data_IF_390790850745
#
_entry.id   IF_390790850745
#
_cell.length_a   1.000
_cell.length_b   1.000
_cell.length_c   1.000
_cell.angle_alpha   90.00
_cell.angle_beta   90.00
_cell.angle_gamma   90.00
#
_symmetry.space_group_name_H-M   'P 1'
#
loop_
_entity.id
_entity.type
_entity.pdbx_description
1 polymer ?
#
# COMPACT_ATOMS: atom_id res chain seq x y z
N UNK A 1 21.76 2.26 -10.67
CA UNK A 1 22.35 0.32 -10.65
C UNK A 1 22.64 -0.07 -9.41
N UNK A 2 22.15 -1.03 -8.55
CA UNK A 2 22.89 -2.05 -7.82
C UNK A 2 22.50 -2.96 -7.89
N UNK A 3 23.55 -3.79 -7.08
CA UNK A 3 23.06 -5.33 -6.75
C UNK A 3 22.46 -5.58 -5.66
N UNK A 4 21.46 -6.24 -6.22
CA UNK A 4 20.24 -6.96 -5.23
C UNK A 4 20.76 -7.35 -3.74
N UNK A 5 20.60 -7.48 -3.22
CA UNK A 5 20.14 -7.95 -1.01
C UNK A 5 19.98 -9.76 -1.25
N UNK A 6 18.90 -9.77 -1.92
CA UNK A 6 17.95 -11.05 -1.40
C UNK A 6 17.80 -11.98 -2.63
N UNK A 7 19.52 -12.57 -3.15
CA UNK A 7 19.12 -13.96 -4.06
C UNK A 7 20.22 -14.56 -3.31
N UNK A 8 20.04 -15.95 -4.28
CA UNK A 8 21.12 -16.79 -4.01
C UNK A 8 21.76 -17.29 -6.01
N UNK A 9 23.04 -17.29 -5.81
CA UNK A 9 24.01 -17.86 -7.15
C UNK A 9 22.97 -19.24 -7.16
N UNK A 10 23.16 -19.63 -8.47
CA UNK A 10 22.95 -21.57 -8.62
C UNK A 10 23.97 -21.48 -10.03
N UNK A 11 24.08 -22.94 -10.20
CA UNK A 11 24.83 -23.44 -11.22
C UNK A 11 24.18 -22.72 -12.58
N UNK A 12 25.49 -22.89 -13.49
CA UNK A 12 24.99 -22.36 -14.89
C UNK A 12 24.82 -20.83 -14.84
N UNK A 13 25.46 -19.91 -14.20
CA UNK A 13 25.11 -18.66 -14.05
C UNK A 13 23.81 -17.87 -13.37
N UNK A 14 23.33 -19.26 -13.15
CA UNK A 14 21.61 -19.14 -12.98
C UNK A 14 21.24 -18.09 -11.42
N UNK A 15 20.67 -17.18 -11.28
CA UNK A 15 20.40 -16.66 -10.17
C UNK A 15 18.73 -17.03 -9.56
N UNK A 16 18.60 -17.06 -8.24
CA UNK A 16 17.35 -17.35 -7.73
C UNK A 16 16.85 -16.06 -6.72
N UNK A 17 15.98 -15.27 -6.98
CA UNK A 17 15.29 -13.80 -6.71
C UNK A 17 14.63 -14.32 -5.37
N UNK A 18 14.57 -13.83 -4.08
CA UNK A 18 14.14 -13.84 -2.78
C UNK A 18 13.02 -12.49 -2.61
N UNK A 19 13.18 -11.83 -3.40
CA UNK A 19 12.65 -10.59 -3.05
C UNK A 19 11.16 -10.15 -2.73
N UNK A 20 10.24 -10.86 -3.70
CA UNK A 20 8.80 -10.71 -4.25
C UNK A 20 8.25 -12.35 -4.09
N UNK A 21 6.88 -12.91 -3.63
CA UNK A 21 6.92 -14.46 -3.86
C UNK A 21 6.54 -14.84 -4.79
N UNK A 22 7.01 -14.21 -6.64
CA UNK A 22 6.79 -14.97 -7.23
C UNK A 22 8.61 -15.84 -7.57
N UNK A 23 9.41 -15.61 -6.86
CA UNK A 23 11.06 -16.52 -6.44
C UNK A 23 11.20 -17.22 -7.79
N UNK A 24 11.69 -15.87 -8.75
CA UNK A 24 11.99 -16.16 -9.61
C UNK A 24 13.39 -16.70 -9.74
N UNK A 25 13.67 -17.24 -10.82
CA UNK A 25 14.64 -18.03 -11.04
C UNK A 25 15.27 -17.46 -12.55
N UNK A 26 16.19 -16.32 -12.69
CA UNK A 26 16.69 -16.01 -13.87
C UNK A 26 17.82 -16.16 -14.26
N UNK A 27 18.00 -16.70 -15.75
CA UNK A 27 18.84 -16.76 -16.63
C UNK A 27 19.91 -15.67 -17.03
N UNK A 28 20.99 -15.76 -16.52
CA UNK A 28 22.17 -14.95 -17.23
C UNK A 28 21.30 -14.16 -18.36
N UNK A 29 21.93 -12.65 -18.28
CA UNK A 29 21.08 -11.90 -19.64
C UNK A 29 19.78 -11.61 -19.55
N UNK A 30 19.25 -12.46 -18.75
CA UNK A 30 17.72 -12.31 -18.56
C UNK A 30 17.07 -11.48 -17.22
N UNK A 31 15.68 -10.95 -17.40
CA UNK A 31 15.05 -10.60 -16.65
C UNK A 31 14.38 -11.26 -16.10
N UNK A 32 13.87 -10.85 -14.37
CA UNK A 32 12.69 -11.39 -13.74
C UNK A 32 11.30 -10.93 -14.01
N UNK A 33 10.24 -11.24 -13.61
CA UNK A 33 9.09 -11.18 -14.27
C UNK A 33 8.93 -9.60 -14.11
N UNK A 34 9.30 -8.78 -12.84
CA UNK A 34 8.95 -7.26 -13.14
C UNK A 34 9.98 -6.63 -14.11
N UNK A 35 10.26 -7.07 -14.72
CA UNK A 35 11.65 -6.67 -15.92
C UNK A 35 12.29 -5.17 -15.27
N UNK A 36 13.03 -5.13 -13.77
CA UNK A 36 14.00 -4.48 -13.64
C UNK A 36 14.90 -5.05 -12.68
N UNK A 37 14.53 -6.35 -12.41
CA UNK A 37 15.74 -7.13 -11.93
C UNK A 37 16.38 -7.76 -12.47
N UNK A 38 17.67 -7.42 -13.20
CA UNK A 38 18.91 -8.45 -14.27
C UNK A 38 19.47 -9.30 -13.57
N UNK A 39 19.70 -10.57 -14.04
CA UNK A 39 21.22 -11.26 -14.23
C UNK A 39 22.10 -10.86 -14.83
N UNK A 40 23.15 -10.68 -14.42
CA UNK A 40 24.37 -9.71 -15.04
C UNK A 40 25.91 -10.88 -14.37
N UNK A 41 25.95 -12.15 -15.42
CA UNK A 41 26.68 -12.73 -14.68
C UNK A 41 26.86 -13.28 -13.67
N UNK A 42 25.34 -14.03 -13.16
CA UNK A 42 25.59 -14.53 -12.19
C UNK A 42 25.34 -13.45 -10.97
N UNK A 43 25.17 -11.78 -11.30
CA UNK A 43 24.47 -10.77 -10.38
C UNK A 43 23.73 -10.92 -10.71
N UNK A 44 22.75 -10.73 -9.39
CA UNK A 44 21.20 -10.08 -9.60
C UNK A 44 21.75 -8.32 -9.66
N UNK A 45 20.93 -7.76 -10.51
CA UNK A 45 21.02 -6.28 -10.51
C UNK A 45 19.88 -5.67 -10.23
N UNK A 46 19.47 -4.73 -9.64
CA UNK A 46 18.01 -3.62 -9.69
C UNK A 46 18.78 -2.67 -10.88
N UNK A 47 17.61 -2.55 -11.75
CA UNK A 47 18.01 -1.35 -12.69
C UNK A 47 17.12 -0.08 -12.49
N UNK A 48 16.19 0.33 -11.17
CA UNK A 48 15.73 1.16 -11.05
C UNK A 48 15.88 1.52 -9.57
N UNK A 49 17.24 1.58 -8.78
CA UNK A 49 17.62 1.93 -7.59
C UNK A 49 18.04 3.50 -8.27
N UNK A 50 16.85 4.33 -7.75
CA UNK A 50 17.05 6.16 -7.75
C UNK A 50 16.64 6.49 -8.79
N UNK A 51 15.49 5.50 -9.35
CA UNK A 51 15.21 6.15 -10.76
C UNK A 51 13.61 6.49 -10.10
N UNK A 52 13.63 7.37 -9.87
CA UNK A 52 12.82 8.33 -9.54
C UNK A 52 11.23 8.85 -10.72
N UNK A 53 10.09 7.81 -10.78
CA UNK A 53 9.39 8.30 -11.82
C UNK A 53 8.08 9.29 -11.56
N UNK A 54 7.68 9.22 -10.53
CA UNK A 54 6.50 10.01 -9.62
C UNK A 54 6.81 10.21 -7.95
N UNK A 55 6.93 11.50 -7.46
CA UNK A 55 7.24 12.27 -6.33
C UNK A 55 6.21 12.85 -5.94
N UNK A 56 5.42 13.03 -4.79
CA UNK A 56 4.64 13.95 -4.26
C UNK A 56 4.38 14.42 -3.11
N UNK A 57 4.02 15.59 -2.34
CA UNK A 57 3.29 15.78 -1.10
C UNK A 57 2.29 15.78 -1.01
N UNK A 58 2.19 14.47 -0.44
CA UNK A 58 0.58 14.02 0.02
C UNK A 58 -0.45 13.90 1.33
N UNK A 59 -1.42 14.23 1.49
CA UNK A 59 -2.05 13.53 2.55
C UNK A 59 -2.24 12.31 3.07
N UNK A 60 -1.60 12.06 4.60
CA UNK A 60 -1.70 10.83 4.42
C UNK A 60 -3.31 9.50 3.95
N UNK A 61 -4.21 10.40 4.23
CA UNK A 61 -5.59 10.02 3.77
C UNK A 61 -5.06 9.36 2.29
N UNK A 62 -4.62 10.00 1.53
CA UNK A 62 -4.15 9.79 0.34
C UNK A 62 -3.56 8.46 0.40
N UNK A 63 -2.25 7.66 1.04
CA UNK A 63 -1.65 6.10 0.95
C UNK A 63 -3.10 5.33 2.00
N UNK A 64 -4.20 5.28 1.82
CA UNK A 64 -5.47 5.17 2.63
C UNK A 64 -5.30 4.84 4.05
N UNK A 65 -4.65 5.49 5.16
CA UNK A 65 -4.15 5.63 6.65
C UNK A 65 -4.90 6.24 7.11
N UNK A 66 -5.88 6.23 7.66
CA UNK A 66 -7.18 7.12 8.57
C UNK A 66 -6.86 7.11 9.33
N UNK A 67 -5.77 6.32 9.80
CA UNK A 67 -5.51 6.25 11.68
C UNK A 67 -3.85 6.04 11.93
N UNK A 68 -3.14 6.37 11.02
CA UNK A 68 -1.92 6.91 10.96
C UNK A 68 -1.79 8.31 11.08
N UNK A 69 -1.52 9.20 12.13
CA UNK A 69 -1.27 10.48 12.27
C UNK A 69 -2.24 11.28 10.94
N UNK A 70 -3.88 11.43 11.10
CA UNK A 70 -4.51 11.76 10.57
C UNK A 70 -4.26 13.07 10.14
N UNK A 71 -4.30 13.91 8.79
CA UNK A 71 -3.98 15.24 8.53
C UNK A 71 -2.38 15.56 8.20
N UNK A 72 -1.57 14.91 8.21
CA UNK A 72 -0.30 15.05 8.09
C UNK A 72 0.12 14.66 6.95
N UNK A 73 1.16 15.35 6.65
CA UNK A 73 1.72 15.05 5.33
C UNK A 73 2.40 13.88 5.08
N UNK A 74 3.35 13.36 3.98
CA UNK A 74 3.59 12.37 3.15
C UNK A 74 4.67 12.94 2.25
N UNK A 75 5.81 12.51 2.11
CA UNK A 75 6.16 12.66 0.96
C UNK A 75 6.43 11.28 0.36
N UNK A 76 5.74 11.08 -0.85
CA UNK A 76 5.46 9.75 -1.53
C UNK A 76 6.21 9.97 -2.93
N UNK A 77 6.89 8.76 -2.99
CA UNK A 77 7.70 8.04 -4.24
C UNK A 77 7.29 6.68 -4.97
N UNK A 78 7.59 6.58 -6.21
CA UNK A 78 7.99 5.52 -6.82
C UNK A 78 9.11 5.77 -7.89
N UNK A 79 9.59 4.06 -7.99
CA UNK A 79 10.19 4.03 -9.08
C UNK A 79 9.48 3.39 -10.44
N UNK A 80 9.94 3.07 -11.93
CA UNK A 80 9.31 2.72 -12.59
C UNK A 80 9.08 1.25 -12.20
N UNK A 81 7.98 0.20 -12.50
CA UNK A 81 7.72 -1.48 -12.47
C UNK A 81 7.06 -1.93 -11.44
N UNK A 82 6.70 -3.07 -11.54
CA UNK A 82 5.76 -3.80 -10.50
C UNK A 82 6.01 -5.02 -10.81
N UNK A 83 5.90 -6.12 -9.77
CA UNK A 83 6.10 -7.43 -9.68
C UNK A 83 4.47 -8.29 -9.87
N UNK A 84 3.60 -7.39 -10.09
CA UNK A 84 2.30 -7.74 -10.83
C UNK A 84 2.27 -7.25 -12.08
N UNK A 85 0.76 -7.88 -12.43
CA UNK A 85 0.25 -7.26 -13.83
C UNK A 85 -1.58 -7.01 -13.40
N UNK A 86 -2.13 -6.19 -12.32
CA UNK A 86 -3.33 -6.01 -12.01
C UNK A 86 -4.07 -5.29 -13.56
N UNK A 87 -4.43 -6.14 -13.87
CA UNK A 87 -5.55 -5.49 -15.86
C UNK A 87 -6.11 -3.91 -15.22
N UNK A 88 -6.57 -3.50 -13.90
CA UNK A 88 -7.18 -3.05 -13.66
C UNK A 88 -6.19 -1.21 -12.99
N UNK A 89 -4.42 -1.75 -13.42
CA UNK A 89 -3.72 -1.00 -12.76
C UNK A 89 -4.05 0.64 -12.92
N UNK A 90 -4.13 1.53 -11.97
CA UNK A 90 -4.39 2.86 -12.25
C UNK A 90 -3.26 4.21 -12.23
N UNK A 91 -2.19 3.11 -12.47
CA UNK A 91 -0.75 3.36 -12.38
C UNK A 91 -0.17 2.53 -13.62
N UNK A 92 -0.29 1.99 -14.62
CA UNK A 92 -0.19 1.09 -15.28
C UNK A 92 0.88 1.76 -16.41
N UNK A 93 1.28 3.16 -16.10
CA UNK A 93 2.03 4.22 -17.18
C UNK A 93 3.20 4.46 -16.73
N UNK A 94 3.36 3.68 -15.74
CA UNK A 94 4.72 3.79 -14.71
C UNK A 94 4.71 2.52 -14.22
N UNK A 95 3.49 1.77 -13.84
CA UNK A 95 3.81 0.41 -13.37
C UNK A 95 4.01 -0.75 -13.83
N UNK A 96 3.70 -0.49 -15.33
CA UNK A 96 3.84 -1.54 -16.13
C UNK A 96 5.16 -0.90 -17.55
N UNK A 97 5.73 0.22 -17.38
CA UNK A 97 6.37 0.77 -18.21
C UNK A 97 7.60 -0.53 -18.50
N UNK A 98 7.90 -1.01 -17.87
CA UNK A 98 9.23 -1.48 -18.09
C UNK A 98 9.01 -2.90 -19.13
N UNK A 99 7.25 -3.20 -18.76
CA UNK A 99 7.18 -4.39 -19.57
C UNK A 99 6.17 -4.06 -20.57
N UNK A 100 5.71 -3.53 -20.78
CA UNK A 100 4.80 -2.98 -22.19
C UNK A 100 5.33 -1.74 -23.28
N UNK A 101 6.40 -0.85 -22.52
CA UNK A 101 7.08 -0.16 -23.74
C UNK A 101 8.71 -0.56 -23.54
N UNK A 102 9.12 -1.27 -23.12
CA UNK A 102 10.63 -2.14 -22.35
C UNK A 102 11.46 -0.91 -22.23
N UNK A 103 11.03 0.00 -21.14
CA UNK A 103 11.61 1.24 -20.92
C UNK A 103 11.92 1.51 -19.44
N UNK A 104 13.04 1.76 -19.14
CA UNK A 104 12.97 2.19 -17.37
C UNK A 104 13.50 3.62 -17.89
N UNK A 105 12.47 4.63 -16.94
CA UNK A 105 12.59 6.04 -16.81
C UNK A 105 12.29 6.24 -15.69
N UNK A 106 13.01 7.41 -15.07
CA UNK A 106 13.04 7.68 -13.96
C UNK A 106 14.46 9.31 -14.07
N UNK A 107 13.68 9.75 -12.65
CA UNK A 107 15.02 11.35 -12.83
C UNK A 107 15.82 10.49 -11.28
N UNK A 108 17.45 10.29 -11.38
CA UNK A 108 17.98 10.45 -10.37
C UNK A 108 17.96 10.85 -9.16
N UNK A 109 17.76 10.29 -8.02
CA UNK A 109 17.44 10.67 -6.75
C UNK A 109 18.31 10.10 -5.45
N UNK A 110 19.13 10.25 -5.12
CA UNK A 110 19.45 9.80 -3.77
C UNK A 110 18.89 9.50 -2.94
N UNK A 111 19.30 8.65 -2.12
CA UNK A 111 18.25 8.54 -0.66
C UNK A 111 18.35 9.28 0.37
N UNK A 112 19.38 10.00 0.59
CA UNK A 112 19.83 11.26 1.59
C UNK A 112 18.85 12.54 0.72
N UNK A 113 18.83 12.71 -0.42
CA UNK A 113 18.30 14.18 -1.40
C UNK A 113 16.53 13.41 -1.11
N UNK A 114 15.95 12.66 -1.04
CA UNK A 114 14.65 12.01 -0.74
C UNK A 114 14.31 12.13 0.31
N UNK A 115 14.70 11.99 1.45
CA UNK A 115 15.32 12.81 2.73
C UNK A 115 15.18 14.14 3.41
N UNK A 116 16.04 14.48 2.65
CA UNK A 116 15.97 15.98 3.02
C UNK A 116 14.80 16.49 2.11
N UNK A 117 14.61 16.32 0.91
CA UNK A 117 13.53 16.91 0.57
C UNK A 117 11.76 16.58 0.71
N UNK A 118 11.84 15.23 1.45
CA UNK A 118 10.87 15.22 2.76
C UNK A 118 10.58 16.09 4.07
N UNK A 119 11.91 16.31 4.68
CA UNK A 119 12.08 17.34 5.70
C UNK A 119 12.05 18.56 5.55
N UNK A 120 12.08 19.61 4.19
CA UNK A 120 12.37 20.55 3.30
C UNK A 120 10.61 20.97 3.46
N UNK A 121 9.97 19.88 2.78
CA UNK A 121 8.74 20.13 3.07
C UNK A 121 7.69 19.83 4.16
N UNK A 122 8.34 19.70 4.97
CA UNK A 122 7.67 19.55 6.18
C UNK A 122 6.83 18.28 6.68
N UNK A 123 7.40 16.94 6.10
CA UNK A 123 6.37 15.61 5.92
C UNK A 123 6.99 15.20 7.29
N UNK A 124 5.89 14.57 7.35
CA UNK A 124 5.60 13.64 8.87
C UNK A 124 6.38 12.30 8.14
N UNK A 125 6.39 11.73 7.38
CA UNK A 125 6.51 10.62 6.49
C UNK A 125 7.32 10.38 5.55
N UNK A 126 7.68 9.36 4.60
CA UNK A 126 7.84 8.50 3.56
C UNK A 126 7.15 7.89 3.15
N UNK A 127 6.57 8.21 2.30
CA UNK A 127 5.33 6.56 1.69
C UNK A 127 6.04 6.27 0.32
N UNK A 128 6.60 4.69 0.45
CA UNK A 128 6.58 4.34 -0.67
C UNK A 128 5.62 3.57 -1.82
N UNK A 129 4.85 4.53 -2.68
CA UNK A 129 3.44 4.01 -2.64
C UNK A 129 3.27 3.97 -4.66
N UNK A 130 2.38 4.21 -5.34
CA UNK A 130 1.87 4.43 -6.35
C UNK A 130 2.53 2.80 -7.90
N UNK A 131 3.73 2.11 -7.66
CA UNK A 131 3.77 0.80 -7.56
C UNK A 131 4.27 0.55 -6.82
N UNK A 132 4.49 -0.62 -6.90
CA UNK A 132 5.37 -1.77 -5.60
C UNK A 132 6.65 -1.38 -5.05
N UNK A 133 6.67 -0.83 -4.09
CA UNK A 133 7.48 -0.91 -3.30
C UNK A 133 8.86 -1.98 -3.04
N UNK A 134 8.36 -3.50 -3.29
CA UNK A 134 9.34 -4.84 -3.32
C UNK A 134 10.27 -4.79 -4.27
N UNK A 135 10.30 -4.02 -5.66
CA UNK A 135 10.76 -4.10 -6.66
C UNK A 135 11.79 -3.24 -6.47
N UNK A 136 11.72 -2.12 -5.87
CA UNK A 136 12.99 -1.09 -5.43
C UNK A 136 13.28 -1.20 -3.88
N UNK A 137 13.08 -2.13 -3.34
CA UNK A 137 13.39 -2.90 -2.03
C UNK A 137 15.13 -2.23 -1.69
N UNK A 138 16.01 -2.05 -2.58
CA UNK A 138 17.24 -1.73 -1.72
C UNK A 138 17.18 -0.21 -1.40
N UNK A 139 16.54 0.29 -2.96
CA UNK A 139 16.32 1.83 -2.86
C UNK A 139 15.37 2.23 -1.39
N UNK A 140 14.33 1.84 -1.16
CA UNK A 140 13.96 1.84 -0.53
C UNK A 140 14.11 1.65 1.14
N UNK A 141 14.61 0.45 1.31
CA UNK A 141 15.59 0.18 2.53
C UNK A 141 16.79 1.39 3.10
N UNK A 142 17.49 2.31 2.24
CA UNK A 142 18.63 3.06 2.05
C UNK A 142 17.62 4.20 2.91
N UNK A 143 16.66 5.14 2.10
CA UNK A 143 15.62 6.21 2.82
C UNK A 143 15.20 5.53 4.19
N UNK A 144 14.34 4.45 4.20
CA UNK A 144 13.90 4.33 5.44
C UNK A 144 14.71 4.39 6.57
N UNK A 145 15.54 3.68 6.14
CA UNK A 145 17.30 3.83 7.68
C UNK A 145 17.29 5.29 7.73
N UNK A 146 17.93 6.14 6.50
CA UNK A 146 17.90 7.88 6.44
C UNK A 146 16.92 8.70 6.87
N UNK A 147 15.63 7.90 6.96
CA UNK A 147 14.58 8.91 7.14
C UNK A 147 14.29 8.73 8.64
N UNK A 148 14.17 7.28 9.01
CA UNK A 148 14.15 7.07 10.88
C UNK A 148 15.19 7.83 11.61
N UNK A 149 16.76 7.88 11.20
CA UNK A 149 17.78 8.36 11.65
C UNK A 149 16.91 10.19 11.75
N UNK A 150 16.32 10.32 10.51
CA UNK A 150 15.63 12.12 10.80
C UNK A 150 14.51 12.34 11.19
N UNK A 151 14.19 11.51 12.06
CA UNK A 151 12.44 11.08 12.75
C UNK A 151 11.59 11.17 11.89
N UNK A 152 11.52 10.72 10.54
CA UNK A 152 10.63 10.59 10.23
C UNK A 152 10.09 9.46 10.16
N UNK A 153 8.75 9.35 9.70
CA UNK A 153 8.28 7.72 9.81
C UNK A 153 8.08 6.82 8.65
N UNK A 154 8.16 5.66 8.41
CA UNK A 154 7.76 5.47 6.91
C UNK A 154 7.07 4.48 6.82
N UNK A 155 5.90 4.57 5.77
CA UNK A 155 4.79 4.43 5.12
C UNK A 155 5.29 3.54 4.18
N UNK A 156 4.36 1.85 3.86
CA UNK A 156 4.35 1.13 2.88
C UNK A 156 3.14 0.90 2.42
N UNK A 157 2.62 1.30 0.99
CA UNK A 157 1.75 1.16 0.26
C UNK A 157 2.16 0.41 -0.87
N UNK A 158 0.97 -1.00 -1.00
CA UNK A 158 2.17 -2.64 -1.29
C UNK A 158 0.55 -3.27 -1.52
N UNK A 159 1.06 -4.18 -2.72
CA UNK A 159 0.09 -5.22 -3.43
C UNK A 159 0.39 -6.25 -2.10
N UNK A 160 1.21 -6.78 -1.17
CA UNK A 160 1.08 -7.67 0.09
C UNK A 160 2.41 -8.78 -0.86
N UNK A 161 2.99 -8.54 -2.12
CA UNK A 161 3.61 -9.93 -2.61
C UNK A 161 5.15 -9.87 -2.00
N UNK A 162 5.20 -8.89 -1.23
CA UNK A 162 6.77 -9.27 -0.67
C UNK A 162 6.94 -10.96 0.01
N UNK A 163 8.43 -11.20 0.19
CA UNK A 163 8.78 -12.76 0.66
C UNK A 163 8.99 -12.53 2.25
N UNK A 164 9.50 -13.24 3.02
CA UNK A 164 9.35 -13.17 4.73
C UNK A 164 10.75 -12.67 4.61
N UNK A 165 11.67 -12.45 3.73
CA UNK A 165 12.98 -11.95 4.12
C UNK A 165 13.17 -10.52 3.69
N UNK A 166 12.00 -10.29 2.42
CA UNK A 166 12.03 -8.65 2.20
C UNK A 166 11.12 -7.97 3.58
N UNK A 167 10.31 -8.57 4.09
CA UNK A 167 9.32 -7.94 4.85
C UNK A 167 10.83 -8.08 6.48
N UNK A 168 11.30 -9.01 6.76
CA UNK A 168 11.89 -9.47 7.72
C UNK A 168 13.30 -7.80 8.22
N UNK A 169 14.10 -7.17 6.84
CA UNK A 169 14.42 -6.58 6.58
C UNK A 169 14.23 -4.84 6.79
N UNK A 170 12.53 -4.91 6.17
CA UNK A 170 12.15 -4.02 6.21
C UNK A 170 10.79 -3.88 7.29
N UNK A 171 10.69 -4.90 8.29
CA UNK A 171 9.37 -4.54 9.52
C UNK A 171 9.99 -3.61 10.22
N UNK A 172 11.37 -3.37 11.02
CA UNK A 172 12.15 -2.02 12.02
C UNK A 172 12.27 -1.00 11.49
N UNK A 173 11.69 -0.72 10.11
CA UNK A 173 12.10 0.89 9.61
C UNK A 173 10.72 1.06 9.20
N UNK A 174 9.68 0.81 9.16
CA UNK A 174 8.09 0.70 8.42
C UNK A 174 7.44 0.86 9.82
N UNK A 175 6.42 1.51 10.07
CA UNK A 175 5.87 2.05 10.79
C UNK A 175 3.89 1.40 10.38
N UNK A 176 3.95 2.14 9.14
CA UNK A 176 2.66 1.53 8.39
C UNK A 176 2.68 1.26 7.73
N UNK A 177 1.75 -0.05 7.58
CA UNK A 177 1.77 -0.41 5.74
C UNK A 177 -0.05 -0.16 5.61
N UNK A 178 -0.46 0.20 4.18
CA UNK A 178 -1.58 0.07 3.58
C UNK A 178 -1.01 -1.34 2.36
N UNK A 179 -1.97 -2.06 2.58
CA UNK A 179 -1.87 -3.44 1.79
C UNK A 179 -3.32 -3.74 0.89
N UNK A 180 -3.01 -3.54 -0.09
CA UNK A 180 -4.43 -3.63 -1.41
C UNK A 180 -4.45 -5.96 -1.24
N UNK A 181 -5.60 -6.27 -0.52
CA UNK A 181 -6.31 -7.31 -0.63
C UNK A 181 -6.93 -7.23 -1.72
N UNK A 182 -6.80 -7.34 -2.87
CA UNK A 182 -7.43 -6.40 -4.07
C UNK A 182 -8.40 -8.17 -4.49
N UNK A 183 -8.52 -8.98 -3.81
CA UNK A 183 -9.70 -9.71 -4.08
C UNK A 183 -9.50 -11.03 -3.05
N UNK A 184 -10.92 -11.63 -2.78
CA UNK A 184 -10.90 -12.97 -1.67
C UNK A 184 -10.62 -14.05 -2.55
N UNK A 185 -10.18 -14.22 -3.53
CA UNK A 185 -10.34 -15.56 -4.39
C UNK A 185 -8.69 -15.44 -5.25
N UNK A 186 -8.15 -16.85 -5.43
CA UNK A 186 -7.10 -17.19 -6.29
C UNK A 186 -7.45 -17.44 -7.62
N UNK A 187 -8.43 -17.27 -8.17
CA UNK A 187 -8.87 -17.27 -9.31
C UNK A 187 -8.48 -16.29 -9.50
N UNK A 188 -9.41 -14.56 -9.37
CA UNK A 188 -8.99 -13.62 -9.24
C UNK A 188 -7.32 -13.01 -9.70
N UNK A 189 -6.98 -13.42 -8.43
CA UNK A 189 -5.41 -13.35 -8.35
C UNK A 189 -5.02 -13.86 -9.55
N UNK A 190 -4.75 -14.95 -10.21
CA UNK A 190 -3.79 -15.58 -10.95
C UNK A 190 -4.45 -14.85 -12.51
N UNK A 191 -5.72 -14.60 -12.98
CA UNK A 191 -6.55 -14.04 -13.98
C UNK A 191 -6.15 -12.78 -14.68
N UNK A 192 -6.46 -12.10 -13.11
CA UNK A 192 -6.60 -10.55 -13.12
C UNK A 192 -5.31 -10.27 -12.64
N UNK A 193 -4.64 -9.99 -11.67
CA UNK A 193 -3.31 -9.69 -11.16
C UNK A 193 -2.06 -10.51 -11.19
N UNK A 194 -2.26 -11.85 -11.81
CA UNK A 194 -1.30 -12.50 -12.45
C UNK A 194 -0.31 -12.40 -10.93
N UNK A 195 -0.53 -13.21 -10.12
CA UNK A 195 -0.06 -13.34 -8.57
C UNK A 195 -0.95 -14.75 -7.89
N UNK A 196 -1.12 -14.86 -6.70
CA UNK A 196 -1.61 -15.96 -6.18
C UNK A 196 -2.23 -15.06 -4.80
N UNK A 197 -3.60 -15.63 -4.61
CA UNK A 197 -3.75 -15.18 -3.25
C UNK A 197 -2.69 -14.84 -1.49
N UNK A 198 -2.22 -16.62 -1.44
CA UNK A 198 -2.03 -16.87 -0.15
C UNK A 198 -0.65 -16.13 -0.21
N UNK A 199 0.19 -15.35 -0.54
CA UNK A 199 1.16 -14.30 -0.31
C UNK A 199 1.00 -13.58 0.74
N UNK A 200 -0.10 -12.28 0.03
CA UNK A 200 -0.94 -11.31 0.75
C UNK A 200 -1.56 -11.91 1.45
N UNK A 201 -2.13 -12.76 2.03
CA UNK A 201 -2.59 -13.21 3.12
C UNK A 201 -1.51 -13.57 4.34
N UNK A 202 -0.49 -14.37 3.93
CA UNK A 202 0.89 -14.20 4.97
C UNK A 202 1.69 -12.78 4.95
N UNK A 203 1.69 -12.06 4.69
CA UNK A 203 1.85 -10.71 4.55
C UNK A 203 1.13 -10.25 5.45
N UNK A 204 -0.15 -10.09 5.53
CA UNK A 204 -1.18 -9.14 6.22
C UNK A 204 -1.00 -9.61 7.30
N UNK A 205 -0.93 -11.32 7.80
CA UNK A 205 -0.51 -11.83 9.07
C UNK A 205 0.97 -11.38 9.49
N UNK A 206 1.57 -11.73 8.59
CA UNK A 206 3.08 -11.07 9.25
C UNK A 206 3.65 -9.56 9.68
N UNK A 207 2.80 -8.57 8.92
CA UNK A 207 2.78 -7.08 9.31
C UNK A 207 2.09 -6.97 10.45
N UNK A 208 0.93 -7.45 10.92
CA UNK A 208 0.17 -7.48 11.91
C UNK A 208 0.89 -8.03 13.32
N UNK A 209 1.37 -8.93 13.06
CA UNK A 209 2.43 -9.61 14.04
C UNK A 209 3.56 -9.14 14.41
N UNK A 210 4.21 -8.59 13.43
CA UNK A 210 5.39 -7.16 14.10
C UNK A 210 4.94 -6.61 14.38
N UNK A 211 3.97 -5.60 14.52
CA UNK A 211 3.12 -4.65 14.92
C UNK A 211 2.93 -3.42 14.47
N UNK A 212 3.06 -3.44 13.19
CA UNK A 212 3.21 -2.16 12.23
C UNK A 212 1.75 -1.90 12.34
N UNK A 213 1.05 -0.52 11.99
CA UNK A 213 -0.24 -0.43 11.97
C UNK A 213 -0.39 -0.65 10.61
N UNK A 214 -1.32 -1.63 10.54
CA UNK A 214 -2.24 -2.25 8.85
C UNK A 214 -3.36 -1.50 9.16
N UNK A 215 -3.38 -0.94 7.42
CA UNK A 215 -4.70 -0.68 7.02
C UNK A 215 -4.79 -1.70 6.09
N UNK A 216 -6.27 -1.76 5.43
CA UNK A 216 -6.31 -3.08 4.19
C UNK A 216 -7.23 -2.03 3.58
N UNK A 217 -6.75 -2.12 1.93
CA UNK A 217 -7.52 -1.58 1.02
C UNK A 217 -7.82 -2.76 -0.24
N UNK A 218 -9.20 -2.40 -0.88
CA UNK A 218 -9.93 -2.82 -1.36
C UNK A 218 -10.69 -2.57 -2.66
N UNK A 219 -9.94 -2.00 -4.06
CA UNK A 219 -10.55 -1.60 -5.10
C UNK A 219 -11.43 -2.46 -5.84
N UNK A 220 -12.84 -2.36 -5.58
CA UNK A 220 -14.02 -3.01 -5.93
C UNK A 220 -14.02 -2.90 -6.91
N UNK A 221 -14.04 -3.89 -8.39
CA UNK A 221 -14.41 -4.17 -9.70
C UNK A 221 -15.87 -4.73 -10.26
N UNK A 222 -17.13 -3.78 -10.50
CA UNK A 222 -18.19 -4.77 -10.94
C UNK A 222 -17.81 -6.13 -11.45
N UNK A 223 -18.74 -6.75 -11.17
CA UNK A 223 -18.23 -8.21 -11.90
C UNK A 223 -17.01 -9.36 -11.82
N UNK A 224 -16.38 -8.62 -10.99
CA UNK A 224 -15.04 -9.19 -10.84
C UNK A 224 -14.67 -9.74 -9.30
N UNK A 225 -14.88 -8.68 -8.34
CA UNK A 225 -14.82 -8.92 -6.84
C UNK A 225 -16.11 -8.19 -5.84
N UNK A 226 -17.02 -8.14 -6.63
CA UNK A 226 -17.92 -7.28 -5.59
C UNK A 226 -19.23 -8.44 -5.66
N UNK A 227 -18.72 -9.34 -5.41
CA UNK A 227 -20.64 -10.50 -4.80
C UNK A 227 -20.33 -10.58 -3.41
N UNK A 228 -21.26 -10.35 -2.62
CA UNK A 228 -21.52 -10.49 -1.53
C UNK A 228 -20.98 -11.40 -0.51
N UNK A 229 -20.64 -12.58 -1.44
CA UNK A 229 -19.92 -14.25 -0.63
C UNK A 229 -18.44 -13.74 -0.50
N UNK A 230 -17.61 -13.22 -1.66
CA UNK A 230 -16.61 -12.98 -1.81
C UNK A 230 -16.02 -11.78 -1.15
N UNK A 231 -16.74 -10.12 -0.62
CA UNK A 231 -16.95 -9.08 0.29
C UNK A 231 -16.92 -9.49 1.82
N UNK A 232 -17.90 -10.70 2.01
CA UNK A 232 -18.31 -11.54 3.33
C UNK A 232 -16.78 -12.18 3.76
N UNK A 233 -16.42 -13.16 2.57
CA UNK A 233 -15.20 -13.71 3.51
C UNK A 233 -13.88 -12.82 2.89
N UNK A 234 -13.66 -12.26 2.58
CA UNK A 234 -12.63 -10.99 3.05
C UNK A 234 -12.90 -9.98 4.03
N UNK A 235 -13.70 -9.60 4.41
CA UNK A 235 -13.83 -8.60 5.71
C UNK A 235 -14.20 -9.91 7.22
N UNK A 236 -14.73 -11.00 6.77
CA UNK A 236 -14.38 -11.98 8.18
C UNK A 236 -13.13 -12.62 8.54
N UNK A 237 -11.88 -12.95 7.20
CA UNK A 237 -10.87 -12.85 7.26
C UNK A 237 -9.93 -11.38 7.73
N UNK A 238 -10.72 -10.02 7.58
CA UNK A 238 -9.87 -9.06 8.60
C UNK A 238 -10.37 -9.23 9.71
N UNK A 239 -11.67 -9.87 10.26
CA UNK A 239 -12.07 -9.44 11.78
C UNK A 239 -11.22 -10.56 12.76
N UNK A 240 -10.87 -11.81 11.78
CA UNK A 240 -10.95 -12.98 12.49
C UNK A 240 -9.80 -13.06 12.79
N UNK A 241 -8.40 -13.19 11.89
CA UNK A 241 -7.12 -13.22 11.47
C UNK A 241 -6.41 -12.03 11.42
N UNK A 242 -7.02 -10.39 11.34
CA UNK A 242 -6.42 -9.45 12.00
C UNK A 242 -6.66 -8.49 12.79
N UNK A 243 -7.64 -8.56 13.44
CA UNK A 243 -8.04 -8.05 14.80
C UNK A 243 -9.53 -6.77 14.22
N UNK A 244 -10.88 -7.28 14.50
CA UNK A 244 -12.13 -6.11 14.26
C UNK A 244 -11.94 -4.53 14.23
N UNK A 245 -10.57 -4.07 15.10
CA UNK A 245 -9.82 -3.15 14.54
C UNK A 245 -9.26 -2.53 13.85
N UNK A 246 -8.75 -2.97 12.85
CA UNK A 246 -8.05 -3.14 11.68
C UNK A 246 -9.35 -2.66 10.52
N UNK A 247 -9.04 -1.66 10.46
CA UNK A 247 -8.96 -0.39 9.50
C UNK A 247 -9.53 -1.12 8.08
N UNK A 248 -10.54 -1.22 7.19
CA UNK A 248 -11.19 -1.55 6.26
C UNK A 248 -10.90 -0.82 5.05
N UNK A 249 -10.66 -0.33 3.60
CA UNK A 249 -11.27 0.71 2.59
C UNK A 249 -11.20 -0.20 1.62
N UNK A 250 -12.93 0.20 1.48
CA UNK A 250 -13.23 -0.53 0.21
C UNK A 250 -13.97 1.25 -0.82
N UNK A 251 -12.79 0.67 -1.83
CA UNK A 251 -12.62 2.05 -3.01
C UNK A 251 -13.17 1.70 -4.44
N UNK A 252 -13.87 2.39 -4.90
CA UNK A 252 -14.54 2.49 -6.07
C UNK A 252 -13.36 2.31 -7.30
N UNK A 253 -13.65 1.27 -7.76
CA UNK A 253 -13.07 0.86 -9.48
C UNK A 253 -13.88 2.59 -10.27
N UNK A 254 -12.47 3.20 -11.39
CA UNK A 254 -13.11 3.25 -12.54
C UNK A 254 -12.19 3.04 -13.86
N UNK A 255 -13.12 2.51 -14.94
CA UNK A 255 -11.54 1.84 -15.81
C UNK A 255 -10.86 2.54 -16.27
N UNK A 256 -9.52 1.57 -16.06
CA UNK A 256 -8.32 1.98 -16.27
C UNK A 256 -7.64 0.66 -16.92
N UNK A 257 -6.47 1.13 -17.91
CA UNK A 257 -5.22 -0.08 -18.36
C UNK A 257 -6.33 -1.05 -19.11
N UNK A 258 -6.58 -2.28 -18.80
CA UNK A 258 -6.86 -3.48 -19.59
C UNK A 258 -8.40 -3.47 -19.81
N UNK A 259 -8.97 -2.95 -18.35
CA UNK A 259 -10.35 -2.80 -17.76
C UNK A 259 -11.10 -1.67 -18.46
N UNK A 260 -11.01 -1.19 -19.59
CA UNK A 260 -11.58 0.20 -20.28
C UNK A 260 -13.56 0.02 -20.81
N UNK A 261 -13.67 -1.40 -20.91
CA UNK A 261 -14.86 -1.46 -20.80
C UNK A 261 -15.74 -2.00 -19.50
N UNK A 262 -15.39 -2.45 -18.08
CA UNK A 262 -16.04 -2.06 -17.00
C UNK A 262 -16.44 -0.45 -16.43
N UNK A 263 -17.66 -0.81 -15.99
CA UNK A 263 -18.08 0.55 -15.52
C UNK A 263 -17.73 1.05 -14.40
N UNK A 264 -17.26 2.44 -14.02
CA UNK A 264 -17.17 2.18 -12.43
C UNK A 264 -18.06 1.84 -11.79
N UNK A 265 -17.79 1.33 -10.25
CA UNK A 265 -17.93 1.18 -9.52
C UNK A 265 -19.45 1.73 -8.90
N UNK A 266 -20.65 1.27 -8.59
CA UNK A 266 -22.09 1.98 -7.99
C UNK A 266 -21.47 1.84 -6.73
N UNK A 267 -22.33 3.68 -6.22
CA UNK A 267 -22.61 3.54 -4.69
C UNK A 267 -22.70 3.02 -4.02
N UNK A 268 -23.54 2.05 -4.56
CA UNK A 268 -24.53 1.06 -3.42
C UNK A 268 -23.78 -0.43 -3.38
N UNK A 269 -22.85 -0.37 -4.40
CA UNK A 269 -21.83 -1.48 -4.03
C UNK A 269 -21.01 -1.38 -3.01
N UNK A 270 -20.62 -0.01 -2.79
CA UNK A 270 -19.67 0.45 -2.08
C UNK A 270 -20.58 0.50 -0.64
N UNK A 271 -21.33 0.92 -0.43
CA UNK A 271 -22.27 1.09 0.97
C UNK A 271 -22.88 -0.47 1.09
N UNK A 272 -22.84 -1.38 0.17
CA UNK A 272 -23.60 -2.79 0.62
C UNK A 272 -21.87 -3.55 1.17
N UNK A 273 -21.06 -3.16 0.49
CA UNK A 273 -19.29 -3.53 0.97
C UNK A 273 -19.11 -3.20 2.50
N UNK A 274 -19.63 -1.73 2.75
CA UNK A 274 -19.31 -1.24 3.76
C UNK A 274 -20.02 -2.03 5.12
N UNK A 275 -21.95 -1.61 4.79
CA UNK A 275 -22.22 -2.84 5.70
C UNK A 275 -22.07 -3.93 6.08
N UNK A 276 -21.68 -4.92 5.12
CA UNK A 276 -20.56 -6.37 5.23
C UNK A 276 -20.05 -6.45 6.41
N UNK A 277 -18.69 -4.95 6.09
CA UNK A 277 -17.71 -5.25 6.93
C UNK A 277 -17.99 -4.81 8.13
N UNK A 278 -18.70 -4.22 8.54
CA UNK A 278 -19.39 -3.67 9.91
C UNK A 278 -20.40 -5.08 10.31
N UNK A 279 -21.03 -5.91 9.95
CA UNK A 279 -21.69 -6.69 10.54
C UNK A 279 -20.20 -8.29 10.34
N UNK A 280 -19.42 -8.14 9.52
CA UNK A 280 -18.36 -8.85 10.14
C UNK A 280 -17.98 -8.64 11.45
N UNK A 281 -18.18 -7.59 11.71
CA UNK A 281 -17.46 -6.73 13.68
C UNK A 281 -16.62 -5.86 13.17
N UNK A 282 -16.01 -5.57 11.89
CA UNK A 282 -14.78 -4.24 11.29
C UNK A 282 -15.56 -3.51 12.15
N UNK A 283 -14.86 -2.37 12.94
CA UNK A 283 -14.53 -1.41 14.09
C UNK A 283 -14.85 -0.01 12.81
N UNK A 284 -14.18 -0.37 11.85
CA UNK A 284 -13.61 0.92 10.69
C UNK A 284 -13.56 -0.04 9.49
N UNK A 285 -15.14 0.72 8.56
CA UNK A 285 -14.94 0.21 7.09
C UNK A 285 -15.54 1.67 6.33
N UNK A 286 -13.82 1.93 5.56
CA UNK A 286 -13.78 3.64 5.10
C UNK A 286 -14.50 2.91 3.73
N UNK A 287 -15.03 4.05 3.06
CA UNK A 287 -15.75 3.99 1.72
C UNK A 287 -14.48 5.10 1.17
N UNK A 288 -13.97 4.58 -0.28
CA UNK A 288 -13.05 5.61 -0.90
C UNK A 288 -13.26 5.68 -2.33
N UNK A 289 -13.25 6.95 -2.94
CA UNK A 289 -13.63 7.34 -3.98
C UNK A 289 -15.15 7.88 -4.13
N UNK A 290 -15.60 8.11 -2.96
CA UNK A 290 -17.19 8.76 -2.56
C UNK A 290 -17.21 9.62 -2.13
N UNK A 291 -16.91 10.86 -2.83
CA UNK A 291 -16.54 12.38 -2.50
C UNK A 291 -17.74 12.73 -1.56
N UNK A 292 -17.61 13.14 -0.13
CA UNK A 292 -18.81 13.60 0.48
C UNK A 292 -19.35 12.58 1.45
N UNK A 293 -19.19 11.30 1.42
CA UNK A 293 -19.95 9.76 1.84
C UNK A 293 -19.50 10.02 3.36
N UNK A 294 -20.55 9.71 4.09
CA UNK A 294 -20.27 9.68 5.76
C UNK A 294 -19.66 8.09 6.25
N UNK A 295 -19.68 7.12 5.03
CA UNK A 295 -18.58 6.64 5.07
C UNK A 295 -16.71 7.12 4.92
N UNK A 296 -16.55 8.57 4.75
CA UNK A 296 -15.08 8.77 4.81
C UNK A 296 -14.76 9.28 6.24
N UNK A 297 -15.61 9.31 6.89
CA UNK A 297 -15.58 9.54 8.52
C UNK A 297 -15.32 8.42 9.72
N UNK A 298 -14.71 8.73 10.56
CA UNK A 298 -14.40 7.66 11.73
C UNK A 298 -15.21 8.39 12.88
N UNK A 299 -15.67 7.06 13.15
CA UNK A 299 -16.84 6.92 14.45
C UNK A 299 -16.12 6.14 15.25
N UNK A 300 -16.60 6.82 16.84
CA UNK A 300 -15.98 5.57 17.68
C UNK A 300 -17.17 4.94 17.91
N UNK A 301 -16.14 3.39 17.83
CA UNK A 301 -16.66 2.10 18.22
C UNK A 301 -17.40 2.00 19.54
N UNK A 302 -17.56 2.64 20.27
CA UNK A 302 -18.11 2.44 21.78
C UNK A 302 -19.15 3.64 21.85
N UNK A 303 -19.07 4.68 21.71
CA UNK A 303 -20.55 5.25 21.40
C UNK A 303 -20.97 6.28 20.56
N UNK A 304 -20.33 5.63 19.27
CA UNK A 304 -20.91 6.44 18.13
C UNK A 304 -20.57 7.86 17.77
N UNK A 305 -19.92 8.66 18.40
CA UNK A 305 -19.72 9.88 18.30
C UNK A 305 -18.55 9.92 16.78
N UNK A 306 -18.71 10.90 16.14
CA UNK A 306 -17.90 11.52 14.95
C UNK A 306 -16.62 11.77 15.78
N UNK A 307 -15.71 11.32 15.48
CA UNK A 307 -14.51 11.47 15.92
C UNK A 307 -13.65 12.43 14.90
N UNK A 308 -13.35 11.91 13.82
CA UNK A 308 -12.68 12.27 12.57
C UNK A 308 -13.63 12.89 11.30
N UNK A 309 -13.75 14.17 10.57
CA UNK A 309 -14.07 14.36 10.02
C UNK A 309 -13.26 15.11 8.34
N UNK A 310 -13.42 14.50 7.23
CA UNK A 310 -12.97 14.45 6.26
C UNK A 310 -14.00 14.62 4.73
N UNK A 311 -12.97 15.24 3.80
CA UNK A 311 -13.92 15.34 2.68
C UNK A 311 -13.05 15.53 1.70
N UNK A 312 -12.92 14.12 1.37
CA UNK A 312 -11.82 13.16 0.45
C UNK A 312 -10.96 13.01 1.27
N UNK A 313 -9.94 13.36 0.64
CA UNK A 313 -8.37 13.64 1.51
C UNK A 313 -7.95 14.58 2.20
N UNK A 314 -9.20 15.58 2.36
CA UNK A 314 -9.02 16.87 3.45
C UNK A 314 -9.54 16.38 5.19
N UNK A 315 -8.59 16.55 5.90
CA UNK A 315 -9.22 16.78 6.96
C UNK A 315 -9.88 17.55 7.23
N UNK A 316 -11.34 17.98 8.21
CA UNK A 316 -12.37 18.75 8.63
C UNK A 316 -11.78 18.91 9.83
N UNK A 317 -12.12 18.08 10.85
CA UNK A 317 -11.73 17.87 12.07
C UNK A 317 -11.28 16.75 12.57
N UNK A 318 -10.42 16.99 13.73
CA UNK A 318 -9.81 15.42 14.74
C UNK A 318 -10.61 16.19 16.35
N UNK A 319 -11.53 15.27 16.94
CA UNK A 319 -11.50 15.31 18.21
C UNK A 319 -11.20 14.16 18.85
N UNK A 320 -9.95 13.40 18.18
CA UNK A 320 -9.30 12.01 19.13
C UNK A 320 -8.23 12.97 19.50
N UNK A 321 -8.21 12.91 21.02
CA UNK A 321 -7.57 13.24 21.90
C UNK A 321 -6.93 12.25 22.91
N UNK A 322 -5.26 12.28 22.60
CA UNK A 322 -4.19 10.75 22.83
C UNK A 322 -4.64 9.55 22.45
N UNK A 323 -5.10 9.64 21.24
CA UNK A 323 -5.59 8.25 21.21
C UNK A 323 -6.79 8.02 21.50
N UNK A 324 -7.61 8.52 21.86
CA UNK A 324 -9.17 8.44 22.79
C UNK A 324 -10.37 9.10 22.02
N UNK A 325 -11.62 8.76 22.31
CA UNK A 325 -12.36 9.57 22.06
C UNK A 325 -13.05 10.91 22.93
N UNK A 326 -12.47 12.09 22.57
CA UNK A 326 -13.12 13.21 23.45
C UNK A 326 -14.74 13.10 24.20
N UNK A 327 -14.96 11.86 23.68
CA UNK A 327 -16.67 11.78 24.63
C UNK A 327 -16.62 10.88 25.91
N UNK A 328 -16.42 9.83 25.06
CA UNK A 328 -16.90 8.61 26.24
C UNK A 328 -15.26 8.03 26.48
N UNK A 329 -13.89 8.93 26.27
CA UNK A 329 -12.39 8.17 26.56
C UNK A 329 -12.08 7.07 26.31
N UNK A 330 -12.82 6.16 25.75
CA UNK A 330 -12.88 5.02 24.97
C UNK A 330 -11.15 4.92 24.18
N UNK A 331 -10.45 4.28 24.02
CA UNK A 331 -8.96 4.11 22.99
C UNK A 331 -10.09 3.79 21.81
N UNK A 332 -9.21 4.73 20.85
CA UNK A 332 -8.97 4.19 19.38
C UNK A 332 -7.60 3.94 18.69
N UNK A 333 -8.47 2.67 17.94
CA UNK A 333 -7.13 2.22 17.43
C UNK A 333 -6.42 3.38 16.51
N UNK A 334 -5.10 2.96 16.55
CA UNK A 334 -4.14 4.31 15.56
C UNK A 334 -3.13 4.01 16.08
N UNK A 335 -2.27 5.10 15.40
CA UNK A 335 -1.06 6.34 15.84
C UNK A 335 -1.54 7.38 15.45
N UNK A 336 -1.66 8.14 16.49
CA UNK A 336 -2.12 9.37 16.77
C UNK A 336 -1.06 10.48 17.46
N UNK A 337 -0.47 11.51 16.50
CA UNK A 337 0.25 12.41 17.16
C UNK A 337 -0.73 13.52 17.70
N UNK A 338 0.32 14.09 17.69
CA UNK A 338 -0.45 16.13 18.82
C UNK A 338 -1.04 16.94 17.61
N UNK A 339 -2.13 17.13 17.76
CA UNK A 339 -3.04 17.67 16.70
C UNK A 339 -1.80 19.20 16.28
N UNK A 340 -2.05 18.77 14.68
CA UNK A 340 -1.01 19.52 13.72
C UNK A 340 -2.12 20.09 13.03
N UNK A 341 -1.79 21.88 12.76
CA UNK A 341 -2.50 22.43 11.85
C UNK A 341 -3.63 21.93 10.49
N UNK A 342 -4.16 21.88 10.01
CA UNK A 342 -5.12 21.36 8.89
C UNK A 342 -4.35 22.05 8.23
N UNK A 343 -2.78 21.33 7.18
CA UNK A 343 -3.04 21.69 5.99
C UNK A 343 -3.77 21.29 4.66
N UNK A 344 -4.69 22.94 4.06
CA UNK A 344 -5.43 22.58 2.94
C UNK A 344 -4.31 22.64 1.75
N UNK A 345 -4.03 21.47 1.30
CA UNK A 345 -3.19 21.31 -0.29
C UNK A 345 -4.69 21.66 -1.44
N UNK A 346 -4.60 23.11 -1.77
CA UNK A 346 -5.18 23.58 -2.77
C UNK A 346 -5.49 22.72 -4.09
#
# INVERSE_FOLDING_TARGET
>A
MKEGLLYDRLNSGRVHCHVCAHQCTIPAGRRGICQVRENRDGQLVTLVYGQVVAQHVDPVEKKPLFHFYPGSLTYSLATPGCNVHCRFCQNATVSQMPRDRQQIQGDMMSPAAVVEAALEAGCHSIAFTYVEPTIFFEYALDIARLGREAGLQIILVSNGYQTRETLALLAPLVQAANIDLKAFSDRFYRKVVGARLDPVLDTLRYLKAAGMWLEVTTLVIPGFNDSTEELTALARFLADELGVDTPWHVSRFFPAYKLTEVPPTPIATIERARAIGLEQGLQYVYQGNTLGSMGEQTWCPACGSELIRRWGFALQENRIVQGQCAVCHAAIAGRFGPKRPTVVIE
#
